data_IF_227718441447
#
_entry.id   IF_227718441447
#
_cell.length_a   1.000
_cell.length_b   1.000
_cell.length_c   1.000
_cell.angle_alpha   90.00
_cell.angle_beta   90.00
_cell.angle_gamma   90.00
#
_symmetry.space_group_name_H-M   'P 1'
#
loop_
_entity.id
_entity.type
_entity.pdbx_description
1 polymer ?
#
# COMPACT_ATOMS: atom_id res chain seq x y z
N UNK A 1 13.98 3.44 7.63
CA UNK A 1 13.13 3.16 8.45
C UNK A 1 12.48 1.43 8.93
N UNK A 2 12.77 0.85 9.92
CA UNK A 2 12.20 0.07 10.17
C UNK A 2 11.14 -0.37 10.38
N UNK A 3 10.21 0.51 11.31
CA UNK A 3 9.29 0.45 11.31
C UNK A 3 8.06 0.67 10.47
N UNK A 4 8.34 -0.41 8.89
CA UNK A 4 7.01 0.85 8.19
C UNK A 4 5.97 0.32 7.65
N UNK A 5 5.94 -1.22 8.74
CA UNK A 5 4.27 -1.38 8.76
C UNK A 5 3.35 -0.69 9.87
N UNK A 6 4.05 -0.17 10.73
CA UNK A 6 3.70 0.46 11.63
C UNK A 6 3.28 1.99 11.02
N UNK A 7 4.12 2.58 10.19
CA UNK A 7 4.00 3.88 9.48
C UNK A 7 2.71 4.18 8.46
N UNK A 8 2.67 2.73 8.28
CA UNK A 8 1.61 2.61 6.97
C UNK A 8 0.41 2.31 7.27
N UNK A 9 0.10 1.72 8.29
CA UNK A 9 -1.33 1.82 9.07
C UNK A 9 -1.97 2.99 9.67
N UNK A 10 -0.65 3.71 10.36
CA UNK A 10 -0.65 4.80 10.79
C UNK A 10 -0.95 6.02 9.31
N UNK A 11 -0.21 6.26 8.55
CA UNK A 11 -1.19 6.82 7.05
C UNK A 11 -2.49 6.41 6.77
N UNK A 12 -2.65 5.29 6.83
CA UNK A 12 -4.28 4.53 6.10
C UNK A 12 -5.14 5.40 7.10
N UNK A 13 -4.86 5.61 8.48
CA UNK A 13 -5.87 6.31 9.56
C UNK A 13 -5.87 7.33 9.58
N UNK A 14 -4.63 7.87 9.21
CA UNK A 14 -4.91 9.32 9.26
C UNK A 14 -5.81 10.20 7.72
N UNK A 15 -5.27 9.32 6.83
CA UNK A 15 -6.52 9.16 5.31
C UNK A 15 -7.71 9.50 6.13
N UNK A 16 -8.85 9.05 6.66
CA UNK A 16 -9.85 8.74 7.44
C UNK A 16 -9.99 10.21 8.23
N UNK A 17 -9.09 10.81 8.63
CA UNK A 17 -9.48 12.45 9.52
C UNK A 17 -8.97 13.41 9.02
N UNK A 18 -7.53 13.34 7.98
CA UNK A 18 -7.17 14.53 7.29
C UNK A 18 -6.33 14.52 6.30
N UNK A 19 -6.86 14.77 5.20
CA UNK A 19 -6.26 14.15 3.84
C UNK A 19 -5.08 15.10 3.71
N UNK A 20 -5.08 16.70 3.87
CA UNK A 20 -4.06 17.40 3.72
C UNK A 20 -2.81 16.32 4.45
N UNK A 21 -2.30 15.96 6.09
CA UNK A 21 -1.72 15.36 6.47
C UNK A 21 -1.45 14.19 5.73
N UNK A 22 -2.51 13.03 5.73
CA UNK A 22 -2.00 11.88 4.45
C UNK A 22 -1.22 11.81 3.40
N UNK A 23 -1.55 13.10 2.75
CA UNK A 23 -0.82 13.53 1.43
C UNK A 23 0.51 13.87 2.17
N UNK A 24 0.91 14.62 2.80
CA UNK A 24 2.19 15.07 3.78
C UNK A 24 2.83 13.68 3.69
N UNK A 25 2.31 12.93 4.59
CA UNK A 25 3.19 12.10 5.19
C UNK A 25 3.69 10.90 3.78
N UNK A 26 2.63 10.88 2.68
CA UNK A 26 3.58 10.26 1.85
C UNK A 26 4.36 10.96 0.85
N UNK A 27 4.21 12.20 0.80
CA UNK A 27 5.15 12.68 -0.02
C UNK A 27 6.69 12.81 0.84
N UNK A 28 6.58 12.74 2.10
CA UNK A 28 7.42 12.68 2.69
C UNK A 28 8.24 11.33 2.71
N UNK A 29 7.63 10.54 2.44
CA UNK A 29 8.16 8.97 2.65
C UNK A 29 8.44 8.35 1.07
N UNK A 30 8.50 9.29 0.21
CA UNK A 30 8.89 9.06 -1.07
C UNK A 30 10.11 9.37 -1.76
N UNK A 31 10.87 9.04 -2.50
CA UNK A 31 12.56 9.17 -2.46
C UNK A 31 11.98 9.55 -3.63
N UNK A 32 13.34 10.83 -4.14
CA UNK A 32 13.00 11.57 -5.42
C UNK A 32 13.17 10.63 -6.65
N UNK A 33 13.49 9.43 -6.78
CA UNK A 33 13.19 8.59 -8.24
C UNK A 33 12.00 7.60 -8.05
N UNK A 34 11.70 7.72 -6.80
CA UNK A 34 9.92 6.60 -6.09
C UNK A 34 9.46 6.28 -8.01
N UNK A 35 9.13 4.91 -7.81
CA UNK A 35 8.74 4.71 -9.13
C UNK A 35 7.19 3.23 -8.47
N UNK A 36 6.18 3.53 -9.05
CA UNK A 36 5.34 2.02 -8.79
C UNK A 36 4.72 1.50 -9.79
N UNK A 37 4.69 0.07 -9.55
CA UNK A 37 4.61 -0.45 -10.84
C UNK A 37 3.51 -1.36 -10.46
N UNK A 38 2.27 -1.84 -11.64
CA UNK A 38 1.29 -2.86 -11.39
C UNK A 38 1.58 -3.55 -12.87
N UNK A 39 0.51 -4.06 -12.90
CA UNK A 39 0.27 -4.76 -14.48
C UNK A 39 -0.10 -3.67 -15.43
N UNK A 40 -1.03 -2.77 -15.44
CA UNK A 40 -1.57 -1.87 -15.84
C UNK A 40 -0.90 -0.54 -15.84
N UNK A 41 -0.56 -0.10 -14.86
CA UNK A 41 0.20 0.94 -14.24
C UNK A 41 1.75 1.31 -13.90
N UNK A 42 2.14 2.39 -14.16
CA UNK A 42 3.45 2.93 -14.09
C UNK A 42 3.11 4.42 -13.44
N UNK A 43 3.24 4.54 -11.81
CA UNK A 43 3.32 5.67 -11.28
C UNK A 43 4.68 6.40 -10.70
N UNK A 44 5.43 7.65 -11.28
CA UNK A 44 6.33 7.96 -10.73
C UNK A 44 5.92 9.54 -9.74
N UNK A 45 7.10 9.50 -9.07
CA UNK A 45 7.04 10.36 -7.76
C UNK A 45 6.53 10.82 -7.38
N UNK A 46 5.54 12.34 -7.05
CA UNK A 46 4.32 12.75 -6.37
C UNK A 46 2.97 12.23 -7.11
N UNK A 47 3.18 11.79 -8.64
CA UNK A 47 1.72 11.48 -9.01
C UNK A 47 1.29 10.48 -8.41
N UNK A 48 2.38 9.50 -7.46
CA UNK A 48 1.82 8.59 -6.53
C UNK A 48 0.11 9.13 -5.22
N UNK A 49 0.68 10.57 -5.06
CA UNK A 49 -0.36 11.04 -4.06
C UNK A 49 -1.56 11.11 -4.78
N UNK A 50 -1.55 11.85 -5.85
CA UNK A 50 -3.15 11.46 -6.95
C UNK A 50 -3.40 10.04 -6.87
N UNK A 51 -2.65 9.19 -7.53
CA UNK A 51 -3.16 7.86 -7.44
C UNK A 51 -3.82 7.52 -5.99
N UNK A 52 -3.04 7.35 -5.46
CA UNK A 52 -3.53 7.03 -3.93
C UNK A 52 -5.06 7.32 -3.51
N UNK A 53 -5.43 8.83 -3.90
CA UNK A 53 -6.21 10.00 -3.15
C UNK A 53 -7.66 9.19 -4.14
N UNK A 54 -7.18 8.74 -5.41
CA UNK A 54 -8.27 8.48 -6.57
C UNK A 54 -8.88 7.00 -6.01
N UNK A 55 -7.61 6.19 -5.67
CA UNK A 55 -8.80 4.93 -5.49
C UNK A 55 -8.94 5.22 -4.00
N UNK A 56 -8.75 5.46 -2.97
CA UNK A 56 -10.09 5.60 -1.91
C UNK A 56 -10.96 6.67 -2.05
N UNK A 57 -11.12 7.57 -3.06
CA UNK A 57 -12.03 8.25 -3.21
C UNK A 57 -13.33 7.88 -4.12
N UNK A 58 -12.86 6.96 -4.52
CA UNK A 58 -13.71 5.91 -5.93
C UNK A 58 -13.56 4.48 -4.91
N UNK A 59 -13.93 4.77 -3.37
CA UNK A 59 -14.46 3.40 -2.68
C UNK A 59 -13.30 2.65 -2.07
N UNK A 60 -12.06 2.39 -2.40
CA UNK A 60 -11.53 1.51 -1.63
C UNK A 60 -11.69 1.20 -0.37
N UNK A 61 -11.50 0.09 0.18
CA UNK A 61 -11.78 -0.20 1.40
C UNK A 61 -10.53 -0.95 1.65
N UNK A 62 -9.67 -1.35 2.50
CA UNK A 62 -8.87 -1.90 2.95
C UNK A 62 -9.55 -3.23 4.07
N UNK A 63 -10.13 -4.41 3.98
CA UNK A 63 -10.63 -4.93 5.13
C UNK A 63 -9.49 -5.56 5.69
N UNK A 64 -7.99 -6.23 5.53
CA UNK A 64 -7.21 -7.18 5.95
C UNK A 64 -5.86 -6.55 5.78
N UNK A 65 -4.96 -6.67 6.57
CA UNK A 65 -3.35 -6.50 6.31
C UNK A 65 -2.64 -7.60 6.68
N UNK A 66 -1.34 -7.94 6.66
CA UNK A 66 -0.74 -9.12 7.03
C UNK A 66 0.69 -8.61 6.91
N UNK A 67 1.36 -8.65 7.38
CA UNK A 67 3.25 -7.99 7.37
C UNK A 67 3.67 -9.25 7.33
N UNK A 68 4.24 -9.72 6.04
CA UNK A 68 5.22 -11.01 5.68
C UNK A 68 7.09 -10.70 6.18
N UNK A 69 6.85 -9.49 5.91
CA UNK A 69 8.76 -9.23 6.51
C UNK A 69 8.85 -7.81 6.25
N UNK A 70 9.74 -7.21 6.95
CA UNK A 70 10.16 -5.78 7.43
C UNK A 70 11.77 -6.19 7.73
N UNK A 71 12.43 -4.84 7.15
CA UNK A 71 13.65 -4.49 7.72
C UNK A 71 14.23 -2.94 7.45
N UNK A 72 14.97 -2.81 6.88
CA UNK A 72 15.87 -0.93 7.04
C UNK A 72 15.44 -0.85 5.81
N UNK A 73 15.60 -1.60 4.55
CA UNK A 73 15.74 -1.75 3.23
C UNK A 73 13.87 -2.24 2.48
N UNK A 74 13.02 -3.02 3.30
CA UNK A 74 12.30 -3.75 2.35
C UNK A 74 11.11 -3.72 3.26
N UNK A 75 10.10 -4.19 2.67
CA UNK A 75 8.90 -4.02 3.71
C UNK A 75 8.08 -4.83 2.33
N UNK A 76 7.57 -6.36 2.98
CA UNK A 76 7.01 -6.69 2.03
C UNK A 76 5.03 -7.35 2.70
N UNK A 77 3.69 -7.13 2.35
CA UNK A 77 2.91 -7.56 2.96
C UNK A 77 1.82 -7.66 2.23
N UNK A 78 0.66 -8.36 2.48
CA UNK A 78 -0.18 -8.87 2.00
C UNK A 78 -1.71 -8.48 2.30
N UNK A 79 -2.54 -7.65 1.59
CA UNK A 79 -3.57 -7.46 1.99
C UNK A 79 -5.09 -7.87 1.12
N UNK A 80 -6.46 -7.87 1.62
CA UNK A 80 -7.31 -7.74 0.90
C UNK A 80 -7.99 -6.04 0.84
N UNK A 81 -8.38 -6.05 -0.07
CA UNK A 81 -8.98 -4.80 -0.30
C UNK A 81 -10.36 -4.75 -1.26
N UNK A 82 -10.74 -4.21 -1.23
CA UNK A 82 -12.34 -4.14 -1.91
C UNK A 82 -12.62 -2.79 -2.24
N UNK A 83 -13.16 -2.74 -3.53
CA UNK A 83 -13.23 -1.77 -5.05
C UNK A 83 -14.30 -2.14 -6.01
N UNK A 84 -15.54 -1.14 -5.69
CA UNK A 84 -16.60 -1.43 -6.81
C UNK A 84 -16.85 -2.75 -6.48
N UNK A 85 -17.53 -3.22 -4.94
CA UNK A 85 -17.55 -4.29 -4.63
C UNK A 85 -17.06 -5.77 -5.04
N UNK A 86 -16.13 -5.05 -5.59
CA UNK A 86 -15.01 -6.77 -5.51
C UNK A 86 -13.92 -6.98 -4.69
N UNK A 87 -13.97 -8.41 -4.23
CA UNK A 87 -12.47 -8.16 -3.56
C UNK A 87 -11.17 -8.50 -4.12
N UNK A 88 -9.75 -8.15 -3.36
CA UNK A 88 -8.64 -8.65 -4.35
C UNK A 88 -7.75 -9.04 -3.44
N UNK A 89 -7.20 -9.74 -3.25
CA UNK A 89 -5.92 -9.90 -2.82
C UNK A 89 -4.90 -9.64 -3.42
N UNK A 90 -3.93 -8.86 -2.70
CA UNK A 90 -2.90 -8.11 -2.87
C UNK A 90 -1.39 -8.51 -2.33
N UNK A 91 -0.54 -8.67 -3.18
CA UNK A 91 0.99 -8.63 -2.60
C UNK A 91 1.51 -7.26 -2.87
N UNK A 92 2.32 -6.76 -2.08
CA UNK A 92 2.89 -5.35 -2.38
C UNK A 92 4.46 -5.87 -1.55
N UNK A 93 5.34 -4.76 -2.46
CA UNK A 93 6.44 -5.17 -1.87
C UNK A 93 7.18 -3.71 -2.15
N UNK A 94 7.55 -2.58 -1.09
CA UNK A 94 8.93 -1.62 -1.08
C UNK A 94 9.87 -2.02 -0.69
N UNK A 95 10.98 -0.86 -1.65
CA UNK A 95 12.18 -1.38 -1.31
C UNK A 95 12.71 -0.08 -1.08
N UNK A 96 13.37 0.16 0.17
CA UNK A 96 13.46 1.28 0.21
C UNK A 96 15.18 2.39 0.39
N UNK A 97 15.34 3.48 0.15
CA UNK A 97 16.64 4.07 0.14
C UNK A 97 16.81 4.71 0.58
N UNK A 98 17.79 5.29 1.18
CA UNK A 98 18.28 6.35 2.52
C UNK A 98 17.00 7.42 2.74
N UNK A 99 16.16 5.77 3.63
CA UNK A 99 15.48 5.96 4.44
C UNK A 99 13.95 6.59 3.87
N UNK A 100 13.94 6.29 2.37
CA UNK A 100 12.68 6.53 1.63
C UNK A 100 12.66 5.35 0.92
N UNK A 101 10.54 5.27 0.31
CA UNK A 101 10.29 4.28 -0.53
C UNK A 101 10.52 4.77 -1.97
N UNK A 102 11.81 4.01 -2.27
CA UNK A 102 12.20 4.11 -3.71
C UNK A 102 11.29 3.34 -4.74
N UNK A 103 11.05 2.42 -4.53
CA UNK A 103 10.20 1.21 -5.46
C UNK A 103 9.22 0.37 -4.79
N UNK A 104 8.44 0.53 -5.62
CA UNK A 104 7.20 -0.29 -5.15
C UNK A 104 6.33 -1.36 -6.27
N UNK A 105 6.43 -1.89 -5.99
CA UNK A 105 5.80 -3.20 -6.83
C UNK A 105 4.47 -4.08 -6.00
N UNK A 106 3.14 -4.02 -6.86
CA UNK A 106 2.18 -4.83 -6.82
C UNK A 106 1.54 -5.79 -7.70
N UNK A 107 1.01 -6.46 -6.88
CA UNK A 107 0.62 -7.67 -7.69
C UNK A 107 -1.14 -8.29 -7.39
N UNK A 108 -2.03 -8.08 -7.91
CA UNK A 108 -3.42 -8.32 -7.42
C UNK A 108 -4.23 -9.60 -8.10
N UNK A 109 -4.90 -9.79 -7.25
CA UNK A 109 -5.97 -10.91 -7.88
C UNK A 109 -7.40 -11.21 -7.29
N UNK A 110 -8.28 -10.82 -8.09
CA UNK A 110 -9.50 -11.17 -7.23
C UNK A 110 -10.17 -12.08 -6.75
N UNK A 111 -10.77 -12.37 -5.78
CA UNK A 111 -10.82 -13.94 -4.81
C UNK A 111 -12.51 -13.54 -4.26
N UNK A 112 -13.21 -14.77 -3.78
CA UNK A 112 -14.10 -14.66 -3.49
C UNK A 112 -14.05 -13.94 -2.18
N UNK A 113 -15.89 -13.70 -1.79
CA UNK A 113 -16.11 -13.29 -0.37
C UNK A 113 -15.62 -14.14 0.69
N UNK A 114 -15.46 -15.48 0.47
CA UNK A 114 -15.08 -16.05 1.61
C UNK A 114 -13.75 -16.39 2.12
N UNK A 115 -12.92 -15.61 0.92
CA UNK A 115 -11.67 -15.41 1.37
C UNK A 115 -10.95 -15.00 2.03
N UNK A 116 -9.90 -15.40 2.86
CA UNK A 116 -9.56 -14.93 4.41
C UNK A 116 -7.45 -14.81 3.67
N UNK A 117 -7.18 -13.98 4.65
CA UNK A 117 -5.41 -14.12 4.63
C UNK A 117 -4.97 -15.05 5.35
N UNK A 118 -5.38 -15.58 6.40
CA UNK A 118 -5.12 -16.86 7.12
C UNK A 118 -4.76 -17.84 6.35
N UNK A 119 -5.43 -18.24 5.71
CA UNK A 119 -6.03 -19.25 4.22
C UNK A 119 -4.23 -19.25 3.92
N UNK A 120 -3.60 -18.33 3.30
CA UNK A 120 -2.60 -18.11 2.89
C UNK A 120 -1.34 -17.98 3.97
N UNK A 121 -1.73 -17.13 4.80
CA UNK A 121 -0.12 -16.62 5.74
C UNK A 121 -0.49 -17.80 7.01
N UNK A 122 -1.40 -19.00 7.50
CA UNK A 122 -1.18 -19.50 8.35
C UNK A 122 -1.93 -18.91 9.47
N UNK A 123 -1.84 -18.05 9.77
CA UNK A 123 -2.22 -16.96 10.80
C UNK A 123 -3.75 -16.76 11.57
#
# INVERSE_FOLDING_TARGET
>A
MKDKFKHFKEMIRTRDVNKEKFNELIKNSLHDEYMYVRETALVVGDEMIDHVNDLFDNGLIIEDIKLLYEDEDTFLWKDIIRIDGKRFLTTNIQFWKDGKNWREMVGGREVSDDFSLDQITGS
#
